data_IF_219807176543
#
_entry.id   IF_219807176543
#
_cell.length_a   1.000
_cell.length_b   1.000
_cell.length_c   1.000
_cell.angle_alpha   90.00
_cell.angle_beta   90.00
_cell.angle_gamma   90.00
#
_symmetry.space_group_name_H-M   'P 1'
#
loop_
_entity.id
_entity.type
_entity.pdbx_description
1 polymer ?
#
# COMPACT_ATOMS: atom_id res chain seq x y z
N UNK A 1 -10.15 16.01 -14.63
CA UNK A 1 -10.98 14.27 -14.16
C UNK A 1 -11.10 14.50 -15.65
N UNK A 2 -11.22 12.99 -15.89
CA UNK A 2 -11.30 11.73 -17.00
C UNK A 2 -12.42 11.51 -16.70
N UNK A 3 -13.51 12.53 -17.46
CA UNK A 3 -14.73 11.53 -17.42
C UNK A 3 -15.68 10.24 -17.51
N UNK A 4 -14.89 9.75 -18.37
CA UNK A 4 -15.11 8.01 -18.72
C UNK A 4 -14.64 7.67 -17.25
N UNK A 5 -13.57 7.48 -16.81
CA UNK A 5 -13.00 6.37 -15.45
C UNK A 5 -13.77 6.87 -15.03
N UNK A 6 -14.47 8.16 -14.78
CA UNK A 6 -15.98 8.15 -13.52
C UNK A 6 -16.75 7.51 -13.52
N UNK A 7 -17.38 7.40 -14.79
CA UNK A 7 -18.73 6.88 -15.60
C UNK A 7 -18.36 5.25 -15.19
N UNK A 8 -17.06 4.91 -15.16
CA UNK A 8 -16.39 3.11 -15.24
C UNK A 8 -16.46 2.80 -13.86
N UNK A 9 -16.05 3.77 -12.83
CA UNK A 9 -16.73 3.43 -11.39
C UNK A 9 -17.69 3.84 -11.15
N UNK A 10 -18.63 4.81 -11.28
CA UNK A 10 -19.72 5.13 -11.07
C UNK A 10 -21.08 3.82 -11.21
N UNK A 11 -20.63 3.39 -12.82
CA UNK A 11 -21.44 2.22 -12.73
C UNK A 11 -21.02 0.55 -12.16
N UNK A 12 -19.77 0.35 -12.41
CA UNK A 12 -18.94 -0.71 -11.00
C UNK A 12 -20.33 -0.46 -9.81
N UNK A 13 -19.77 0.94 -8.98
CA UNK A 13 -20.33 0.30 -7.81
C UNK A 13 -21.71 0.36 -7.81
N UNK A 14 -22.45 1.25 -9.13
CA UNK A 14 -24.31 0.97 -8.64
C UNK A 14 -24.11 -0.56 -8.88
N UNK A 15 -23.34 -1.28 -9.78
CA UNK A 15 -23.65 -2.88 -9.79
C UNK A 15 -23.28 -3.67 -8.60
N UNK A 16 -22.24 -3.36 -7.86
CA UNK A 16 -21.26 -4.09 -6.88
C UNK A 16 -22.65 -3.80 -5.72
N UNK A 17 -22.93 -2.95 -5.62
CA UNK A 17 -23.47 -2.16 -4.37
C UNK A 17 -25.64 -2.13 -4.93
N UNK A 18 -26.14 -2.43 -5.41
CA UNK A 18 -26.98 -3.06 -6.09
C UNK A 18 -27.94 -1.15 -5.95
N UNK A 19 -27.07 -0.18 -5.57
CA UNK A 19 -27.65 1.09 -5.57
C UNK A 19 -27.12 2.26 -6.50
N UNK A 20 -28.06 2.98 -6.58
CA UNK A 20 -27.27 4.21 -7.55
C UNK A 20 -27.17 5.64 -6.47
N UNK A 21 -27.73 5.79 -5.01
CA UNK A 21 -27.26 6.70 -4.16
C UNK A 21 -26.17 6.49 -3.24
N UNK A 22 -25.31 6.61 -3.84
CA UNK A 22 -23.94 6.75 -2.72
C UNK A 22 -23.39 7.72 -3.20
N UNK A 23 -22.53 8.69 -1.73
CA UNK A 23 -21.57 9.69 -2.42
C UNK A 23 -19.82 8.75 -2.41
N UNK A 24 -19.63 9.67 -3.47
CA UNK A 24 -18.31 8.99 -3.35
C UNK A 24 -16.87 10.75 -3.04
N UNK A 25 -16.27 10.29 -1.75
CA UNK A 25 -15.41 10.97 -1.25
C UNK A 25 -13.94 10.67 -1.41
N UNK A 26 -13.21 11.53 -2.97
CA UNK A 26 -11.87 11.36 -2.91
C UNK A 26 -10.72 11.40 -1.55
N UNK A 27 -10.07 10.87 -1.47
CA UNK A 27 -8.57 11.42 -0.20
C UNK A 27 -7.52 11.89 -1.16
N UNK A 28 -7.08 12.83 -0.43
CA UNK A 28 -6.14 13.34 -1.34
C UNK A 28 -4.94 12.06 -1.73
N UNK A 29 -4.60 12.49 -2.67
CA UNK A 29 -3.50 11.11 -3.68
C UNK A 29 -2.15 11.06 -3.12
N UNK A 30 -1.92 9.37 -2.88
CA UNK A 30 -0.29 9.11 -2.32
C UNK A 30 0.66 9.29 -3.48
N UNK A 31 2.07 8.28 -3.28
CA UNK A 31 2.60 8.31 -4.07
C UNK A 31 2.97 7.52 -4.95
N UNK A 32 1.80 6.63 -5.32
CA UNK A 32 1.05 6.11 -6.35
C UNK A 32 0.30 6.58 -7.71
N UNK A 33 -0.04 5.76 -8.24
CA UNK A 33 -1.11 6.09 -9.43
C UNK A 33 -2.60 5.77 -8.90
N UNK A 34 -2.60 4.90 -7.76
CA UNK A 34 -3.76 4.92 -7.29
C UNK A 34 -4.18 5.80 -6.72
N UNK A 35 -6.10 5.62 -6.70
CA UNK A 35 -6.66 6.85 -5.81
C UNK A 35 -7.26 6.17 -4.95
N UNK A 36 -7.71 6.49 -4.02
CA UNK A 36 -8.78 6.37 -2.65
C UNK A 36 -9.81 7.04 -2.78
N UNK A 37 -11.02 6.58 -2.79
CA UNK A 37 -12.22 7.24 -2.19
C UNK A 37 -12.94 6.12 -1.20
N UNK A 38 -13.83 7.40 -0.16
CA UNK A 38 -14.54 6.80 0.98
C UNK A 38 -16.23 6.26 -0.12
N UNK A 39 -16.77 5.73 0.29
CA UNK A 39 -17.77 5.57 -0.69
C UNK A 39 -19.33 5.32 0.54
N UNK A 40 -19.73 6.68 1.20
CA UNK A 40 -21.33 6.52 1.47
C UNK A 40 -22.36 5.99 0.62
N UNK A 41 -23.08 4.84 1.44
CA UNK A 41 -24.48 4.49 1.36
C UNK A 41 -24.80 4.28 2.65
N UNK A 42 -25.94 5.01 2.64
CA UNK A 42 -27.14 5.09 3.84
C UNK A 42 -26.00 5.42 5.15
N UNK A 43 -26.16 4.61 6.04
CA UNK A 43 -25.23 3.92 7.28
C UNK A 43 -23.89 2.98 7.08
N UNK A 44 -23.54 3.52 5.65
CA UNK A 44 -22.29 2.06 5.66
C UNK A 44 -21.10 2.88 4.78
N UNK A 45 -20.16 2.75 5.07
CA UNK A 45 -18.57 3.50 4.57
C UNK A 45 -18.10 2.25 3.73
N UNK A 46 -17.36 2.25 2.59
CA UNK A 46 -16.71 1.57 1.75
C UNK A 46 -15.10 2.30 1.51
N UNK A 47 -14.32 1.60 1.25
CA UNK A 47 -12.93 2.27 0.03
C UNK A 47 -13.16 1.75 -1.02
N UNK A 48 -13.22 2.56 -1.79
CA UNK A 48 -13.21 2.22 -3.19
C UNK A 48 -11.24 2.92 -3.58
N UNK A 49 -10.66 1.41 -4.28
CA UNK A 49 -9.72 1.73 -4.40
C UNK A 49 -9.37 1.77 -6.51
N UNK A 50 -9.00 2.88 -6.92
CA UNK A 50 -9.00 3.03 -8.40
C UNK A 50 -7.88 2.84 -8.90
N UNK A 51 -7.10 1.86 -9.27
CA UNK A 51 -5.75 1.98 -10.05
C UNK A 51 -5.67 1.23 -11.58
N UNK A 52 -5.90 2.51 -12.24
CA UNK A 52 -5.74 2.41 -13.64
C UNK A 52 -4.73 1.09 -14.09
N UNK A 53 -5.51 0.16 -14.98
CA UNK A 53 -4.88 -1.05 -15.55
C UNK A 53 -3.36 -0.97 -16.32
N UNK A 54 -3.56 0.45 -17.06
CA UNK A 54 -2.22 0.77 -17.71
C UNK A 54 -1.12 1.41 -17.24
N UNK A 55 -1.64 1.68 -15.89
CA UNK A 55 -0.43 2.41 -14.58
C UNK A 55 -0.31 1.38 -13.80
N UNK A 56 -1.35 0.65 -13.05
CA UNK A 56 -0.56 -0.32 -11.81
C UNK A 56 -1.50 -1.40 -11.92
N UNK A 57 -0.98 -2.74 -11.53
CA UNK A 57 -1.64 -3.94 -11.46
C UNK A 57 -2.64 -3.87 -9.84
N UNK A 58 -3.48 -4.27 -9.69
CA UNK A 58 -4.44 -5.14 -8.39
C UNK A 58 -4.10 -6.26 -7.88
N UNK A 59 -3.49 -7.09 -8.89
CA UNK A 59 -3.49 -8.49 -8.67
C UNK A 59 -2.44 -8.99 -7.09
N UNK A 60 -1.61 -7.88 -7.12
CA UNK A 60 -0.10 -7.87 -5.97
C UNK A 60 -1.24 -7.36 -4.62
N UNK A 61 -1.67 -6.68 -5.13
CA UNK A 61 -2.18 -6.60 -3.75
C UNK A 61 -3.60 -7.22 -3.39
N UNK A 62 -4.81 -7.54 -4.16
CA UNK A 62 -5.42 -9.03 -3.59
C UNK A 62 -4.93 -10.52 -2.68
N UNK A 63 -3.82 -10.56 -3.93
CA UNK A 63 -2.72 -11.67 -3.08
C UNK A 63 -2.22 -11.52 -1.98
N UNK A 64 -1.70 -10.56 -1.80
CA UNK A 64 -1.12 -10.42 -0.37
C UNK A 64 -2.61 -9.95 1.36
N UNK A 65 -3.17 -9.38 0.32
CA UNK A 65 -4.49 -9.05 1.16
C UNK A 65 -4.68 -10.34 1.48
N UNK A 66 -5.84 -11.60 0.36
CA UNK A 66 -6.38 -12.66 0.85
C UNK A 66 -5.31 -13.63 1.30
N UNK A 67 -4.20 -13.63 1.16
CA UNK A 67 -3.07 -14.31 2.16
C UNK A 67 -2.53 -14.04 3.66
N UNK A 68 -2.87 -12.89 3.90
CA UNK A 68 -3.04 -11.89 5.03
C UNK A 68 -4.49 -12.57 6.15
N UNK A 69 -5.21 -12.70 5.17
CA UNK A 69 -6.52 -12.70 5.43
C UNK A 69 -6.87 -14.38 6.10
N UNK A 70 -6.41 -15.12 5.21
CA UNK A 70 -6.21 -17.03 5.81
C UNK A 70 -5.48 -17.10 7.08
N UNK A 71 -4.66 -15.72 6.99
CA UNK A 71 -3.97 -16.20 8.37
C UNK A 71 -4.22 -15.76 9.58
N UNK A 72 -5.59 -14.74 9.43
CA UNK A 72 -5.67 -14.31 10.68
C UNK A 72 -5.17 -13.04 10.94
N UNK A 73 -4.26 -12.24 9.86
CA UNK A 73 -4.11 -11.20 9.96
C UNK A 73 -5.10 -10.12 9.84
N UNK A 74 -5.17 -9.26 10.02
CA UNK A 74 -6.03 -8.36 10.17
C UNK A 74 -5.71 -6.94 9.06
N UNK A 75 -6.40 -7.54 7.85
CA UNK A 75 -6.72 -6.60 6.78
C UNK A 75 -7.63 -6.27 6.38
N UNK A 76 -7.94 -5.04 5.30
CA UNK A 76 -9.22 -4.46 5.07
C UNK A 76 -10.17 -5.89 3.76
N UNK A 77 -11.44 -6.05 4.59
CA UNK A 77 -12.45 -7.40 3.53
C UNK A 77 -12.23 -6.27 2.40
N UNK A 78 -11.75 -7.28 1.33
CA UNK A 78 -12.06 -7.35 -0.36
C UNK A 78 -13.82 -7.74 -0.37
N UNK A 79 -14.43 -6.43 -0.69
CA UNK A 79 -15.96 -6.61 -0.98
C UNK A 79 -16.57 -6.81 -2.64
N UNK A 80 -15.65 -6.12 -3.19
CA UNK A 80 -15.81 -6.61 -4.23
C UNK A 80 -14.30 -6.52 -5.01
N UNK A 81 -13.96 -6.96 -6.32
CA UNK A 81 -13.16 -6.68 -7.14
C UNK A 81 -13.38 -6.95 -8.73
N UNK A 82 -12.92 -5.71 -9.38
CA UNK A 82 -12.51 -6.00 -11.00
C UNK A 82 -11.47 -5.46 -11.18
N UNK A 83 -10.87 -6.68 -11.34
CA UNK A 83 -9.47 -6.60 -12.21
C UNK A 83 -8.93 -6.21 -13.52
N UNK A 84 -9.75 -6.23 -14.40
CA UNK A 84 -9.86 -6.44 -15.04
C UNK A 84 -9.61 -4.28 -15.95
N UNK A 85 -11.22 -4.20 -14.88
CA UNK A 85 -11.05 -2.97 -14.91
C UNK A 85 -10.07 -1.83 -13.76
N UNK A 86 -9.08 -2.65 -13.15
CA UNK A 86 -8.12 -2.32 -11.59
C UNK A 86 -9.05 -1.14 -10.88
N UNK A 87 -10.28 -2.39 -9.98
CA UNK A 87 -11.38 -1.74 -8.98
C UNK A 87 -11.20 -2.72 -8.16
N UNK A 88 -11.35 -1.98 -6.95
CA UNK A 88 -11.66 -2.83 -5.51
C UNK A 88 -12.59 -2.06 -4.50
N UNK A 89 -13.25 -2.48 -3.90
CA UNK A 89 -14.23 -2.38 -3.01
C UNK A 89 -13.84 -2.94 -1.33
N UNK A 90 -13.70 -2.06 -0.55
CA UNK A 90 -12.50 -2.34 0.71
C UNK A 90 -13.42 -2.01 1.72
N UNK A 91 -13.43 -2.31 2.77
CA UNK A 91 -13.88 -2.39 4.17
C UNK A 91 -13.09 -1.04 4.22
N UNK A 92 -13.99 -0.48 4.87
CA UNK A 92 -13.69 1.15 5.86
C UNK A 92 -13.52 0.75 7.38
N UNK A 93 -12.03 0.96 7.89
CA UNK A 93 -11.01 1.42 9.03
C UNK A 93 -11.62 2.41 9.91
N UNK A 94 -12.34 3.48 9.39
CA UNK A 94 -12.74 5.09 9.70
C UNK A 94 -11.28 6.04 9.72
N UNK A 95 -11.40 6.75 10.41
CA UNK A 95 -10.71 7.95 10.81
C UNK A 95 -9.51 7.91 12.02
N UNK A 96 -10.24 7.11 12.84
CA UNK A 96 -8.74 6.71 13.60
C UNK A 96 -7.45 6.17 13.61
N UNK A 97 -6.41 6.96 13.49
CA UNK A 97 -4.93 6.83 13.49
C UNK A 97 -4.47 6.41 14.56
N UNK A 98 -3.81 5.14 14.75
CA UNK A 98 -2.88 5.33 16.19
C UNK A 98 -2.50 6.64 16.80
N UNK A 99 -1.69 7.05 15.51
CA UNK A 99 -1.14 8.04 16.40
C UNK A 99 -1.90 9.63 16.75
N UNK A 100 -3.07 9.39 16.65
CA UNK A 100 -4.13 10.60 17.68
C UNK A 100 -4.35 10.07 18.92
N UNK A 101 -4.02 8.81 19.16
CA UNK A 101 -4.21 7.98 20.27
C UNK A 101 -2.89 7.99 21.42
N UNK A 102 -2.09 7.91 20.52
CA UNK A 102 -0.69 7.84 21.43
C UNK A 102 -0.28 9.34 22.30
N UNK A 103 -0.04 9.02 23.46
CA UNK A 103 0.44 9.87 24.47
C UNK A 103 1.16 8.78 25.59
N UNK A 104 1.59 9.25 26.77
CA UNK A 104 2.97 9.34 27.39
C UNK A 104 2.00 7.66 28.43
N UNK A 105 0.50 7.78 28.44
CA UNK A 105 0.27 6.91 29.00
C UNK A 105 -0.74 5.82 28.54
N UNK A 106 -0.52 5.91 26.89
CA UNK A 106 -1.33 5.05 25.97
C UNK A 106 -0.17 4.04 25.41
N UNK A 107 1.02 4.98 25.28
CA UNK A 107 1.96 4.44 24.13
C UNK A 107 2.06 3.18 24.44
N UNK A 108 2.82 2.70 25.46
CA UNK A 108 2.88 1.48 25.78
C UNK A 108 2.05 0.29 25.76
N UNK A 109 0.65 0.55 25.98
CA UNK A 109 -0.24 -0.91 25.60
C UNK A 109 -0.90 -0.49 23.98
N UNK A 110 -0.80 0.29 23.62
CA UNK A 110 -1.05 0.24 21.95
C UNK A 110 0.04 -0.40 21.12
N UNK A 111 1.96 0.21 21.81
CA UNK A 111 2.49 -0.50 20.71
C UNK A 111 2.84 -2.30 20.94
N UNK A 112 2.32 -2.02 22.44
CA UNK A 112 2.22 -3.93 22.95
C UNK A 112 1.49 -4.57 21.95
N UNK A 113 0.51 -4.16 21.57
CA UNK A 113 -0.65 -4.69 20.98
C UNK A 113 0.05 -4.62 19.29
N UNK A 114 0.47 -4.06 19.02
CA UNK A 114 1.42 -3.62 17.34
C UNK A 114 2.25 -4.80 17.20
N UNK A 115 3.07 -4.80 18.41
CA UNK A 115 4.09 -6.00 18.40
C UNK A 115 3.49 -7.41 17.98
N UNK A 116 2.92 -7.87 18.82
CA UNK A 116 1.32 -8.61 18.85
C UNK A 116 1.08 -9.09 17.88
N UNK A 117 0.88 -8.04 17.01
CA UNK A 117 0.28 -8.40 15.43
C UNK A 117 1.81 -8.67 14.44
N UNK A 118 2.92 -7.90 14.79
CA UNK A 118 3.88 -8.04 14.10
C UNK A 118 4.64 -9.42 14.35
N UNK A 119 4.64 -10.08 15.61
CA UNK A 119 5.17 -11.29 15.64
C UNK A 119 4.40 -12.34 15.47
N UNK A 120 2.90 -12.58 15.47
CA UNK A 120 2.27 -13.21 14.16
C UNK A 120 2.12 -12.93 13.00
N UNK A 121 2.69 -11.21 12.35
CA UNK A 121 2.76 -11.52 10.61
C UNK A 121 3.89 -12.29 10.48
N UNK A 122 5.05 -12.24 11.24
CA UNK A 122 6.10 -13.44 11.19
C UNK A 122 6.00 -14.66 11.63
N UNK A 123 5.19 -14.98 12.13
CA UNK A 123 5.10 -16.36 12.46
C UNK A 123 4.49 -16.85 11.15
N UNK A 124 4.14 -16.48 10.40
CA UNK A 124 3.35 -16.77 9.06
C UNK A 124 4.38 -17.04 7.88
N UNK A 125 4.54 -18.56 7.61
CA UNK A 125 4.86 -18.96 5.99
C UNK A 125 4.91 -17.89 4.96
N UNK A 126 5.21 -17.08 4.23
CA UNK A 126 5.11 -16.63 3.33
C UNK A 126 6.29 -17.02 1.95
N UNK A 127 7.23 -17.61 2.62
CA UNK A 127 8.32 -17.89 1.51
C UNK A 127 7.97 -18.54 -0.02
N UNK A 128 6.97 -19.26 0.01
CA UNK A 128 6.25 -19.78 -1.33
C UNK A 128 5.49 -19.16 -2.02
N UNK A 129 4.97 -18.45 -1.46
CA UNK A 129 4.12 -16.96 -1.88
C UNK A 129 4.44 -15.65 -2.32
N UNK A 130 5.37 -15.39 -1.97
CA UNK A 130 6.53 -13.92 -1.92
C UNK A 130 7.94 -13.83 -2.24
N UNK A 131 8.46 -13.32 -3.02
CA UNK A 131 9.60 -12.94 -3.66
C UNK A 131 10.61 -12.83 -2.27
N UNK A 132 11.68 -13.55 -2.05
CA UNK A 132 12.70 -13.21 -1.10
C UNK A 132 12.99 -11.82 -1.66
N UNK A 133 13.57 -10.69 -0.71
CA UNK A 133 14.09 -9.34 -0.97
C UNK A 133 15.08 -9.65 -1.46
N UNK A 134 15.64 -9.27 -2.57
CA UNK A 134 16.99 -9.89 -3.32
C UNK A 134 17.87 -8.98 -3.24
N UNK A 135 19.25 -9.16 -3.44
CA UNK A 135 20.10 -7.90 -3.42
C UNK A 135 19.79 -6.97 -4.75
N UNK A 136 19.14 -7.40 -5.81
CA UNK A 136 19.23 -6.36 -6.59
C UNK A 136 17.87 -5.85 -6.65
N UNK A 137 16.94 -6.27 -5.81
CA UNK A 137 15.80 -5.98 -5.61
C UNK A 137 15.98 -4.35 -4.39
N UNK A 138 16.53 -4.69 -3.62
CA UNK A 138 17.46 -3.73 -2.49
C UNK A 138 17.99 -2.76 -3.40
N UNK A 139 18.88 -3.29 -4.02
CA UNK A 139 19.69 -1.76 -4.84
C UNK A 139 18.72 -1.33 -5.91
N UNK A 140 17.44 -1.88 -6.90
CA UNK A 140 16.57 -0.86 -6.94
C UNK A 140 16.11 -0.06 -6.33
N UNK A 141 15.10 -0.22 -4.69
CA UNK A 141 15.28 0.85 -4.09
C UNK A 141 15.43 1.30 -3.33
N UNK A 142 16.60 1.46 -3.26
CA UNK A 142 17.77 1.95 -3.06
C UNK A 142 18.39 3.45 -4.31
N UNK A 143 18.44 3.07 -5.23
CA UNK A 143 18.65 3.68 -6.17
C UNK A 143 17.43 4.45 -6.80
N UNK A 144 16.66 4.94 -5.94
CA UNK A 144 15.72 5.68 -6.28
C UNK A 144 16.20 6.89 -5.47
N UNK A 145 17.02 7.23 -4.79
CA UNK A 145 17.74 8.17 -4.44
C UNK A 145 18.05 9.01 -5.28
N UNK A 146 19.28 8.34 -5.71
CA UNK A 146 20.06 8.69 -6.90
C UNK A 146 19.04 9.08 -8.69
N UNK A 147 17.95 8.51 -8.70
CA UNK A 147 17.36 8.37 -9.91
C UNK A 147 16.38 9.46 -9.59
N UNK A 148 15.78 9.26 -9.08
CA UNK A 148 14.51 10.67 -8.44
C UNK A 148 14.71 11.55 -7.23
N UNK A 149 15.22 11.47 -6.62
CA UNK A 149 15.16 12.19 -4.89
C UNK A 149 16.11 13.35 -5.74
N UNK A 150 17.64 12.58 -5.92
CA UNK A 150 18.20 13.82 -6.50
C UNK A 150 18.43 14.95 -7.46
N UNK A 151 18.07 13.88 -8.85
CA UNK A 151 17.85 15.28 -9.47
C UNK A 151 16.20 15.86 -9.46
N UNK A 152 15.40 15.12 -8.69
CA UNK A 152 14.27 16.19 -8.13
C UNK A 152 14.82 17.58 -7.27
N UNK A 153 15.47 17.54 -6.78
CA UNK A 153 16.29 18.63 -6.09
C UNK A 153 17.20 19.07 -6.64
N UNK A 154 17.52 19.19 -7.88
CA UNK A 154 18.91 19.12 -8.35
C UNK A 154 20.69 19.11 -7.95
N UNK A 155 20.54 18.39 -7.38
CA UNK A 155 21.50 17.56 -6.77
C UNK A 155 22.10 16.56 -8.10
N UNK A 156 23.46 17.00 -8.00
CA UNK A 156 24.69 16.17 -8.49
C UNK A 156 25.23 15.88 -8.35
N UNK A 157 25.57 14.67 -8.38
CA UNK A 157 26.98 13.78 -7.24
C UNK A 157 28.13 13.69 -8.18
N UNK A 158 29.25 13.92 -7.52
CA UNK A 158 30.54 13.91 -8.17
C UNK A 158 30.54 12.46 -8.46
N UNK A 159 31.77 12.35 -9.06
CA UNK A 159 32.21 10.80 -9.69
C UNK A 159 32.48 10.39 -8.16
N UNK A 160 32.95 10.78 -7.13
CA UNK A 160 33.26 10.35 -6.02
C UNK A 160 32.57 9.96 -4.73
N UNK A 161 31.66 10.80 -5.16
CA UNK A 161 30.46 10.94 -4.52
C UNK A 161 29.49 9.68 -4.67
N UNK A 162 29.32 9.52 -6.05
CA UNK A 162 28.56 8.62 -6.41
C UNK A 162 29.22 7.57 -6.27
N UNK A 163 30.33 7.15 -6.18
CA UNK A 163 31.02 5.91 -5.46
C UNK A 163 30.57 5.65 -4.18
N UNK A 164 30.71 6.55 -3.28
CA UNK A 164 30.64 6.75 -1.83
C UNK A 164 29.52 6.22 -1.65
N UNK A 165 27.93 6.71 -2.13
CA UNK A 165 26.61 6.24 -2.55
C UNK A 165 26.35 4.67 -2.97
N UNK A 166 27.00 4.53 -4.35
CA UNK A 166 27.27 2.71 -4.87
C UNK A 166 27.52 1.77 -3.47
N UNK A 167 29.00 1.88 -3.14
CA UNK A 167 29.82 1.31 -1.90
C UNK A 167 28.44 1.53 -0.62
N UNK A 168 27.83 2.24 -0.47
CA UNK A 168 26.86 2.25 1.25
C UNK A 168 25.89 1.76 0.57
N UNK A 169 25.32 1.60 -0.43
CA UNK A 169 23.75 0.82 -1.01
C UNK A 169 24.22 -0.41 -1.01
N UNK A 170 25.57 -1.19 -1.93
CA UNK A 170 25.74 -2.43 -1.37
C UNK A 170 26.35 -2.97 0.11
N UNK A 171 26.93 -2.51 0.62
CA UNK A 171 27.27 -2.24 2.32
C UNK A 171 25.80 -2.78 2.93
N UNK A 172 24.84 -1.87 2.26
CA UNK A 172 23.56 -1.85 2.82
C UNK A 172 22.99 -3.08 2.62
N UNK A 173 22.75 -3.28 1.53
CA UNK A 173 22.48 -4.92 0.95
C UNK A 173 22.73 -5.98 1.25
N UNK A 174 24.05 -6.12 1.33
CA UNK A 174 24.91 -7.22 1.76
C UNK A 174 24.12 -7.08 3.36
N UNK A 175 24.28 -6.36 4.56
CA UNK A 175 23.93 -6.28 5.48
C UNK A 175 22.57 -6.87 6.14
N UNK A 176 21.66 -6.53 5.08
CA UNK A 176 20.15 -6.89 5.20
C UNK A 176 19.81 -8.60 4.82
N UNK A 177 20.97 -8.68 3.79
CA UNK A 177 20.89 -10.10 3.28
C UNK A 177 21.17 -11.19 4.58
N UNK A 178 22.08 -10.24 5.41
CA UNK A 178 22.48 -11.32 6.50
C UNK A 178 21.71 -11.25 7.65
N UNK A 179 21.13 -10.82 8.06
CA UNK A 179 19.77 -10.99 8.55
C UNK A 179 19.42 -12.39 8.99
N UNK A 180 18.66 -12.53 9.91
CA UNK A 180 18.17 -14.07 10.26
C UNK A 180 16.68 -14.01 9.77
#
# INVERSE_FOLDING_TARGET
>A
MNTQREQLIHTWLTSVLENDQFQIAYLAGDASFRRYARIQLQNKTYMLMDAPPEKEDCVPFVTIDEFFAGHGVRVPQIVAKDLNQGFLLLEDFGDVLLSTLLNDETVDQYYEQSFKQLIHLQSINGAEHFPAYSYEKLLSEMQLLTDWMLPSLDIHPTADQKKTIDDAFDFLAQAALAQP
#
